data_IF_267771446138
#
_entry.id   IF_267771446138
#
_cell.length_a   1.000
_cell.length_b   1.000
_cell.length_c   1.000
_cell.angle_alpha   90.00
_cell.angle_beta   90.00
_cell.angle_gamma   90.00
#
_symmetry.space_group_name_H-M   'P 1'
#
loop_
_entity.id
_entity.type
_entity.pdbx_description
1 polymer ?
#
# COMPACT_ATOMS: atom_id res chain seq x y z
N UNK A 1 -29.55 2.56 -24.08
CA UNK A 1 -29.87 2.18 -22.43
C UNK A 1 -29.44 2.65 -21.58
N UNK A 2 -29.97 3.19 -20.78
CA UNK A 2 -29.70 4.40 -19.98
C UNK A 2 -29.70 3.83 -18.42
N UNK A 3 -28.97 2.97 -18.06
CA UNK A 3 -28.19 2.83 -16.46
C UNK A 3 -29.49 3.51 -15.53
N UNK A 4 -29.93 3.18 -14.92
CA UNK A 4 -30.31 4.06 -13.88
C UNK A 4 -29.11 4.03 -12.78
N UNK A 5 -28.64 5.10 -12.16
CA UNK A 5 -28.07 5.67 -11.66
C UNK A 5 -28.60 5.35 -10.18
N UNK A 6 -27.67 4.53 -9.29
CA UNK A 6 -28.12 4.25 -7.73
C UNK A 6 -27.88 5.41 -7.23
N UNK A 7 -28.40 6.84 -7.19
CA UNK A 7 -28.68 7.47 -6.70
C UNK A 7 -28.44 7.79 -4.89
N UNK A 8 -28.40 7.02 -4.68
CA UNK A 8 -27.95 6.93 -2.98
C UNK A 8 -26.80 7.12 -2.30
N UNK A 9 -26.04 7.98 -3.02
CA UNK A 9 -25.14 9.25 -2.31
C UNK A 9 -25.26 9.05 -0.88
N UNK A 10 -24.41 7.96 0.00
CA UNK A 10 -24.52 7.79 1.02
C UNK A 10 -24.23 9.55 1.46
N UNK A 11 -24.89 10.13 2.29
CA UNK A 11 -24.38 11.72 2.91
C UNK A 11 -22.93 11.34 3.68
N UNK A 12 -21.98 11.75 3.09
CA UNK A 12 -21.15 11.91 3.97
C UNK A 12 -21.20 12.36 5.16
N UNK A 13 -20.91 11.28 6.67
CA UNK A 13 -20.80 12.47 7.85
C UNK A 13 -19.95 13.53 7.83
N UNK A 14 -20.27 14.60 8.67
CA UNK A 14 -19.79 15.57 9.11
C UNK A 14 -18.10 15.36 9.57
N UNK A 15 -17.81 13.98 9.95
CA UNK A 15 -16.66 13.83 10.61
C UNK A 15 -15.78 12.93 9.27
N UNK A 16 -16.66 12.33 8.24
CA UNK A 16 -15.75 11.68 7.29
C UNK A 16 -15.34 12.94 6.13
N UNK A 17 -16.47 13.68 6.10
CA UNK A 17 -15.75 15.45 5.24
C UNK A 17 -14.64 16.12 6.10
N UNK A 18 -14.69 16.31 7.27
CA UNK A 18 -13.52 16.55 8.12
C UNK A 18 -12.19 16.02 7.73
N UNK A 19 -12.54 14.79 8.06
CA UNK A 19 -11.59 13.41 7.75
C UNK A 19 -10.73 14.17 6.48
N UNK A 20 -11.41 13.71 5.22
CA UNK A 20 -10.86 14.08 3.95
C UNK A 20 -10.72 15.68 3.67
N UNK A 21 -11.20 16.25 4.14
CA UNK A 21 -10.94 17.80 3.83
C UNK A 21 -9.46 18.13 4.64
N UNK A 22 -8.88 17.65 5.96
CA UNK A 22 -7.84 17.79 6.24
C UNK A 22 -6.66 16.71 5.93
N UNK A 23 -6.85 15.81 5.66
CA UNK A 23 -6.61 14.54 5.39
C UNK A 23 -5.89 14.87 4.16
N UNK A 24 -6.28 15.49 2.87
CA UNK A 24 -5.20 15.40 1.87
C UNK A 24 -5.38 17.10 1.45
N UNK A 25 -5.41 18.22 2.19
CA UNK A 25 -5.05 19.33 2.14
C UNK A 25 -4.44 19.58 3.00
N UNK A 26 -3.12 20.28 2.58
CA UNK A 26 -2.15 20.91 3.62
C UNK A 26 -2.84 22.20 4.07
N UNK A 27 -3.51 22.16 5.21
CA UNK A 27 -4.25 23.33 5.56
C UNK A 27 -3.62 23.80 6.99
N UNK A 28 -3.24 24.74 6.91
CA UNK A 28 -2.29 25.55 8.07
C UNK A 28 -3.38 25.45 8.92
N UNK A 29 -4.77 26.01 9.15
CA UNK A 29 -5.72 25.72 10.31
C UNK A 29 -5.76 24.46 10.64
N UNK A 30 -5.39 23.20 10.09
CA UNK A 30 -5.08 21.73 11.20
C UNK A 30 -4.51 22.24 12.32
N UNK A 31 -3.57 22.66 12.38
CA UNK A 31 -2.84 22.74 13.71
C UNK A 31 -3.87 23.40 14.90
N UNK A 32 -4.89 23.99 14.43
CA UNK A 32 -5.84 25.35 15.03
C UNK A 32 -6.84 24.45 15.39
N UNK A 33 -7.37 23.37 14.13
CA UNK A 33 -8.48 22.55 15.18
C UNK A 33 -7.95 21.33 15.55
N UNK A 34 -7.03 20.99 15.58
CA UNK A 34 -6.68 19.74 15.74
C UNK A 34 -6.77 19.26 17.20
N UNK A 35 -7.02 20.19 18.25
CA UNK A 35 -7.16 19.87 19.85
C UNK A 35 -8.72 20.06 19.93
N UNK A 36 -9.36 20.42 18.78
CA UNK A 36 -10.72 20.43 19.24
C UNK A 36 -11.75 19.29 18.48
N UNK A 37 -10.50 18.27 17.73
CA UNK A 37 -10.97 16.92 17.42
C UNK A 37 -11.04 15.74 18.07
N UNK A 38 -11.66 14.88 18.36
CA UNK A 38 -11.71 13.39 19.01
C UNK A 38 -10.49 13.18 18.84
N UNK A 39 -10.00 12.24 19.70
CA UNK A 39 -8.69 10.78 19.17
C UNK A 39 -8.98 10.45 17.84
N UNK A 40 -9.87 9.67 17.85
CA UNK A 40 -10.60 9.23 16.99
C UNK A 40 -10.19 9.85 15.30
N UNK A 41 -11.02 11.18 15.22
CA UNK A 41 -10.82 11.81 14.37
C UNK A 41 -9.13 12.22 13.91
N UNK A 42 -8.41 12.80 14.77
CA UNK A 42 -7.39 13.17 14.46
C UNK A 42 -6.46 12.43 14.32
N UNK A 43 -6.37 10.91 14.83
CA UNK A 43 -6.18 9.58 14.43
C UNK A 43 -6.08 9.43 12.82
N UNK A 44 -7.52 9.76 12.34
CA UNK A 44 -8.33 8.94 11.14
C UNK A 44 -7.03 10.57 10.05
N UNK A 45 -7.38 11.21 10.46
CA UNK A 45 -6.43 12.59 9.69
C UNK A 45 -5.57 12.25 9.26
N UNK A 46 -4.66 11.89 10.09
CA UNK A 46 -3.52 11.68 9.94
C UNK A 46 -2.31 10.72 9.52
N UNK A 47 -3.17 9.26 9.54
CA UNK A 47 -3.28 8.40 8.83
C UNK A 47 -3.83 8.32 7.18
N UNK A 48 -4.70 9.31 6.99
CA UNK A 48 -4.62 9.96 5.82
C UNK A 48 -3.80 10.44 4.80
N UNK A 49 -3.22 11.51 5.91
CA UNK A 49 -2.18 12.59 5.05
C UNK A 49 -0.52 11.59 5.17
N UNK A 50 -0.64 10.45 5.85
CA UNK A 50 0.52 10.26 5.47
C UNK A 50 0.31 8.92 4.49
N UNK A 51 -0.92 8.33 3.97
CA UNK A 51 -1.51 7.57 3.27
C UNK A 51 -1.25 8.53 1.72
N UNK A 52 -1.63 9.89 1.57
CA UNK A 52 -1.48 10.91 0.76
C UNK A 52 -0.06 11.15 0.22
N UNK A 53 0.49 11.43 1.55
CA UNK A 53 1.92 11.69 1.35
C UNK A 53 2.67 10.74 0.66
N UNK A 54 2.59 9.16 0.86
CA UNK A 54 3.20 8.50 0.34
C UNK A 54 2.61 7.82 -1.18
N UNK A 55 1.66 8.49 -1.84
CA UNK A 55 1.46 8.30 -2.68
C UNK A 55 1.88 9.22 -3.65
N UNK A 56 1.85 10.20 -3.26
CA UNK A 56 2.62 11.83 -3.95
C UNK A 56 3.88 11.55 -4.11
N UNK A 57 4.59 11.19 -3.33
CA UNK A 57 5.84 11.31 -3.18
C UNK A 57 6.66 9.97 -3.69
N UNK A 58 5.57 8.53 -3.83
CA UNK A 58 6.05 8.05 -4.65
C UNK A 58 5.83 7.82 -6.10
N UNK A 59 4.63 8.66 -6.64
CA UNK A 59 4.81 9.11 -8.01
C UNK A 59 5.71 9.96 -8.14
N UNK A 60 6.17 11.48 -7.23
CA UNK A 60 6.97 12.12 -7.69
C UNK A 60 8.04 11.57 -8.11
N UNK A 61 8.72 10.53 -7.18
CA UNK A 61 10.09 9.52 -7.56
C UNK A 61 10.36 9.49 -8.74
N UNK A 62 8.94 9.06 -9.37
CA UNK A 62 9.24 8.18 -11.05
C UNK A 62 8.35 10.03 -11.81
N UNK A 63 9.07 10.85 -11.36
CA UNK A 63 8.63 11.85 -12.39
C UNK A 63 7.05 12.14 -12.88
N UNK A 64 6.32 11.54 -12.13
CA UNK A 64 4.56 12.07 -12.40
C UNK A 64 4.39 13.02 -11.29
N UNK A 65 3.78 14.21 -11.50
CA UNK A 65 2.77 14.93 -10.80
C UNK A 65 1.90 15.09 -10.28
N UNK A 66 1.19 14.77 -9.36
CA UNK A 66 0.18 14.26 -8.58
C UNK A 66 -0.30 15.25 -8.05
N UNK A 67 -1.58 16.31 -8.18
CA UNK A 67 -2.14 16.92 -7.58
C UNK A 67 -3.28 15.92 -6.03
N UNK A 68 -2.77 16.42 -4.51
CA UNK A 68 -3.39 16.03 -3.92
C UNK A 68 -4.99 15.55 -3.95
N UNK A 69 -5.57 17.19 -4.25
CA UNK A 69 -7.05 16.97 -5.01
C UNK A 69 -7.59 16.37 -5.67
N UNK A 70 -6.87 15.28 -6.49
CA UNK A 70 -7.10 14.25 -7.15
C UNK A 70 -7.24 12.67 -6.55
N UNK A 71 -6.91 12.79 -4.73
CA UNK A 71 -7.35 11.30 -3.92
C UNK A 71 -8.69 11.49 -3.53
N UNK A 72 -8.96 9.94 -4.08
CA UNK A 72 -10.41 9.64 -3.79
C UNK A 72 -10.28 8.99 -1.98
N UNK A 73 -11.17 8.82 -1.47
CA UNK A 73 -11.09 8.42 -0.30
C UNK A 73 -12.62 7.63 0.12
N UNK A 74 -12.28 6.51 1.29
CA UNK A 74 -13.17 5.55 1.25
C UNK A 74 -14.07 6.00 2.25
N UNK A 75 -15.73 5.55 2.45
CA UNK A 75 -15.98 6.33 3.47
C UNK A 75 -16.00 6.52 4.58
N UNK A 76 -15.16 4.71 4.72
CA UNK A 76 -14.03 4.82 6.01
C UNK A 76 -13.30 6.38 6.38
N UNK A 77 -12.60 7.12 5.44
CA UNK A 77 -12.27 7.66 5.31
C UNK A 77 -10.20 7.60 5.23
N UNK A 78 -10.43 6.32 4.72
CA UNK A 78 -9.07 5.72 3.95
C UNK A 78 -8.45 6.32 2.79
N UNK A 79 -7.57 6.25 2.06
CA UNK A 79 -7.16 6.15 0.79
C UNK A 79 -7.43 5.17 -0.16
N UNK A 80 -8.64 5.53 -0.88
CA UNK A 80 -9.03 4.81 -2.08
C UNK A 80 -8.52 4.64 -3.28
N UNK A 81 -7.26 3.32 -3.17
CA UNK A 81 -6.26 3.65 -4.29
C UNK A 81 -6.30 3.44 -5.68
N UNK A 82 -7.53 2.43 -5.99
CA UNK A 82 -7.94 2.41 -7.33
C UNK A 82 -8.55 3.54 -7.76
N UNK A 83 -9.97 3.86 -6.86
CA UNK A 83 -10.38 4.87 -7.14
C UNK A 83 -9.53 6.51 -7.44
N UNK A 84 -8.47 6.27 -6.57
CA UNK A 84 -7.11 7.55 -6.90
C UNK A 84 -6.60 7.56 -8.09
N UNK A 85 -5.70 6.19 -8.39
CA UNK A 85 -5.72 5.86 -9.38
C UNK A 85 -5.90 5.75 -10.51
N UNK A 86 -7.42 5.20 -10.80
CA UNK A 86 -7.93 5.68 -12.16
C UNK A 86 -8.93 7.57 -12.18
N UNK A 87 -8.65 8.20 -11.35
CA UNK A 87 -9.00 9.59 -11.17
C UNK A 87 -7.59 10.44 -11.44
N UNK A 88 -6.93 10.13 -10.90
CA UNK A 88 -5.35 10.85 -11.53
C UNK A 88 -5.57 10.52 -12.77
N UNK A 89 -5.19 9.40 -13.34
CA UNK A 89 -4.34 9.40 -14.72
C UNK A 89 -5.68 10.06 -15.93
N UNK A 90 -6.85 10.22 -15.08
CA UNK A 90 -7.43 11.34 -16.62
C UNK A 90 -7.15 12.95 -16.45
N UNK A 91 -6.31 13.18 -15.12
CA UNK A 91 -5.99 14.79 -14.99
C UNK A 91 -4.65 14.75 -15.51
N UNK A 92 -3.73 13.70 -15.89
CA UNK A 92 -2.31 13.32 -16.77
C UNK A 92 -2.47 14.01 -18.00
N UNK A 93 -2.24 15.18 -17.98
CA UNK A 93 -2.12 15.91 -19.71
C UNK A 93 -0.78 15.52 -20.63
N UNK A 94 0.35 15.08 -19.59
CA UNK A 94 1.42 14.48 -20.39
C UNK A 94 1.31 12.77 -20.68
N UNK A 95 1.50 12.74 -22.61
CA UNK A 95 1.30 11.22 -22.46
C UNK A 95 2.30 10.25 -21.62
N UNK A 96 3.61 11.22 -22.02
CA UNK A 96 4.99 10.06 -21.31
C UNK A 96 4.66 10.11 -19.81
N UNK A 97 4.36 10.93 -18.72
CA UNK A 97 3.97 10.74 -17.65
C UNK A 97 2.97 9.74 -17.60
N UNK A 98 1.94 10.17 -17.90
CA UNK A 98 0.78 9.19 -18.20
C UNK A 98 1.29 7.30 -18.24
N UNK A 99 1.74 7.38 -19.21
CA UNK A 99 2.26 5.64 -19.53
C UNK A 99 2.89 5.31 -18.45
N UNK A 100 3.98 6.19 -17.45
CA UNK A 100 4.87 5.90 -16.74
C UNK A 100 3.95 5.93 -15.30
N UNK A 101 2.79 6.35 -15.02
CA UNK A 101 2.06 6.28 -13.91
C UNK A 101 1.23 5.15 -14.13
N UNK A 102 0.34 4.72 -15.51
CA UNK A 102 -0.10 4.04 -15.51
C UNK A 102 0.83 2.26 -15.28
N UNK A 103 1.91 2.29 -15.87
CA UNK A 103 2.70 0.94 -15.97
C UNK A 103 3.06 1.04 -14.53
N UNK A 104 3.33 2.09 -13.28
CA UNK A 104 3.53 1.43 -11.86
C UNK A 104 2.22 1.30 -11.18
N UNK A 105 0.80 1.33 -12.58
CA UNK A 105 -0.44 1.31 -11.43
C UNK A 105 -1.21 0.23 -11.85
N UNK A 106 -0.60 -0.44 -12.82
CA UNK A 106 -0.81 -1.83 -13.64
C UNK A 106 -2.35 -1.73 -14.22
N UNK A 107 -1.71 -0.25 -14.99
CA UNK A 107 -3.20 0.05 -16.03
C UNK A 107 -3.01 -0.33 -17.23
N UNK A 108 -2.79 -1.69 -17.89
CA UNK A 108 -2.40 -2.12 -18.92
C UNK A 108 -3.04 -1.65 -20.15
N UNK A 109 -4.44 -1.35 -20.41
CA UNK A 109 -5.43 -1.19 -21.09
C UNK A 109 -4.93 0.53 -21.57
N UNK A 110 -4.80 1.16 -20.96
CA UNK A 110 -4.42 2.79 -21.15
C UNK A 110 -3.11 3.15 -21.60
N UNK A 111 -1.96 1.87 -20.97
CA UNK A 111 -0.76 1.82 -21.40
C UNK A 111 -0.36 1.73 -22.88
N UNK A 112 -1.29 0.49 -22.87
CA UNK A 112 -1.02 -0.04 -24.93
C UNK A 112 -1.66 1.01 -25.77
N UNK A 113 -2.94 1.63 -25.30
CA UNK A 113 -3.20 2.56 -25.78
C UNK A 113 -2.58 4.16 -26.32
N UNK A 114 -1.90 4.27 -24.96
CA UNK A 114 -0.44 5.49 -25.41
C UNK A 114 0.53 4.98 -26.02
N UNK A 115 1.25 3.79 -25.56
CA UNK A 115 2.09 3.37 -26.51
C UNK A 115 1.90 3.45 -27.80
N UNK A 116 0.85 2.97 -28.08
CA UNK A 116 0.36 3.29 -30.19
C UNK A 116 0.69 4.32 -30.79
N UNK A 117 0.49 5.47 -29.52
CA UNK A 117 0.51 6.75 -30.48
C UNK A 117 2.01 7.45 -30.13
N UNK A 118 2.69 6.55 -29.49
CA UNK A 118 4.48 7.55 -29.44
C UNK A 118 5.31 6.86 -30.30
N UNK A 119 5.80 8.08 -30.82
CA UNK A 119 7.00 8.08 -32.10
C UNK A 119 8.26 7.50 -31.35
N UNK A 120 9.21 6.81 -32.14
CA UNK A 120 10.50 6.42 -31.56
C UNK A 120 11.42 7.35 -30.87
N UNK A 121 11.53 8.16 -30.72
CA UNK A 121 12.22 8.83 -29.54
C UNK A 121 11.64 9.31 -28.32
N UNK A 122 10.35 9.51 -28.35
CA UNK A 122 9.85 8.75 -27.22
C UNK A 122 9.79 7.50 -26.08
N UNK A 123 9.84 6.33 -27.46
CA UNK A 123 9.86 5.03 -27.09
C UNK A 123 11.50 4.98 -26.52
N UNK A 124 12.18 5.78 -26.73
CA UNK A 124 13.68 5.23 -26.63
C UNK A 124 13.70 6.04 -24.89
N UNK A 125 12.85 7.05 -24.77
CA UNK A 125 13.37 7.62 -23.44
C UNK A 125 12.52 6.47 -22.74
N UNK A 126 11.49 6.35 -22.86
CA UNK A 126 10.73 5.09 -21.82
C UNK A 126 11.73 3.46 -22.17
N UNK A 127 12.17 3.37 -22.99
CA UNK A 127 13.54 1.95 -22.46
C UNK A 127 14.46 2.63 -21.84
N UNK A 128 15.12 3.53 -22.05
CA UNK A 128 16.12 4.21 -20.56
C UNK A 128 15.81 4.65 -19.45
N UNK A 129 14.29 4.45 -18.95
CA UNK A 129 13.90 4.92 -17.42
C UNK A 129 14.02 3.59 -16.71
N UNK A 130 14.56 4.27 -15.23
CA UNK A 130 15.24 4.10 -14.63
C UNK A 130 14.29 2.79 -13.51
N UNK A 131 13.34 3.12 -13.44
CA UNK A 131 12.20 2.54 -12.48
C UNK A 131 11.77 0.97 -13.09
N UNK A 132 12.25 0.12 -12.94
CA UNK A 132 12.20 -1.47 -13.17
C UNK A 132 10.94 -1.64 -13.75
N UNK A 133 9.52 -1.12 -12.85
CA UNK A 133 8.65 -2.06 -13.50
C UNK A 133 8.14 -1.01 -15.25
N UNK A 134 8.62 0.30 -14.62
CA UNK A 134 8.25 0.95 -16.23
C UNK A 134 9.15 0.05 -16.96
N UNK A 135 10.28 -0.43 -17.29
CA UNK A 135 10.87 -0.86 -18.23
C UNK A 135 10.21 -1.93 -18.28
N UNK A 136 9.72 -2.73 -17.35
CA UNK A 136 9.29 -3.69 -17.44
C UNK A 136 7.75 -3.81 -18.68
N UNK A 137 7.33 -2.51 -18.30
CA UNK A 137 6.01 -2.38 -18.90
C UNK A 137 6.55 -2.13 -20.38
N UNK A 138 7.26 -1.36 -20.89
CA UNK A 138 7.76 -0.97 -22.43
C UNK A 138 8.48 -2.56 -22.44
N UNK A 139 9.12 -3.33 -22.28
CA UNK A 139 9.58 -4.76 -22.83
C UNK A 139 8.19 -5.44 -23.03
N UNK A 140 7.32 -5.36 -22.37
CA UNK A 140 5.93 -5.97 -22.55
C UNK A 140 5.36 -5.63 -23.61
N UNK A 141 5.34 -4.20 -23.64
CA UNK A 141 4.74 -3.64 -25.14
C UNK A 141 5.44 -3.90 -26.05
N UNK A 142 6.83 -4.03 -26.56
CA UNK A 142 7.79 -4.17 -27.35
C UNK A 142 6.97 -5.69 -28.15
N UNK A 143 6.66 -6.79 -27.48
CA UNK A 143 6.59 -8.16 -27.78
C UNK A 143 4.95 -8.19 -27.82
N UNK A 144 4.30 -6.84 -27.85
CA UNK A 144 2.81 -7.15 -28.19
C UNK A 144 1.96 -7.93 -26.48
N UNK A 145 2.70 -8.08 -25.27
CA UNK A 145 1.88 -8.86 -24.78
C UNK A 145 1.63 -8.35 -23.46
N UNK A 146 0.28 -8.91 -22.63
CA UNK A 146 -0.21 -8.18 -21.58
C UNK A 146 1.15 -7.88 -20.22
N UNK A 147 0.86 -7.08 -19.98
CA UNK A 147 1.29 -6.50 -18.96
C UNK A 147 1.05 -7.80 -17.49
N UNK A 148 1.93 -8.95 -17.58
CA UNK A 148 1.74 -9.35 -16.23
C UNK A 148 2.91 -9.69 -15.64
N UNK A 149 3.28 -9.47 -14.44
CA UNK A 149 4.59 -9.69 -13.70
C UNK A 149 3.66 -10.82 -13.07
N UNK A 150 4.64 -12.02 -14.23
CA UNK A 150 4.48 -13.60 -13.70
C UNK A 150 5.23 -13.75 -11.92
N UNK A 151 5.98 -12.48 -11.54
CA UNK A 151 6.90 -12.81 -10.52
C UNK A 151 7.00 -11.33 -10.09
N UNK A 152 6.10 -10.78 -9.17
CA UNK A 152 6.05 -9.62 -8.65
C UNK A 152 6.88 -8.90 -7.99
N UNK A 153 7.83 -9.54 -7.78
CA UNK A 153 9.14 -9.22 -7.19
C UNK A 153 9.87 -7.84 -7.43
N UNK A 154 9.94 -7.42 -8.50
CA UNK A 154 10.50 -6.09 -9.25
C UNK A 154 9.38 -5.06 -8.36
N UNK A 155 7.66 -5.48 -8.50
CA UNK A 155 6.61 -4.35 -8.11
C UNK A 155 7.32 -4.51 -6.51
N UNK A 156 6.94 -5.35 -6.08
CA UNK A 156 7.29 -5.05 -4.35
C UNK A 156 8.46 -4.62 -3.69
N UNK A 157 9.63 -4.95 -4.46
CA UNK A 157 10.96 -4.47 -3.98
C UNK A 157 10.80 -2.77 -4.14
N UNK A 158 10.19 -2.46 -5.70
CA UNK A 158 9.75 -0.86 -5.90
C UNK A 158 8.65 -0.03 -4.99
N UNK A 159 8.08 -1.16 -4.40
CA UNK A 159 6.60 -0.68 -3.38
C UNK A 159 5.43 -0.17 -4.37
N UNK A 160 5.31 -1.03 -5.03
CA UNK A 160 3.83 -0.46 -6.23
C UNK A 160 2.58 -1.60 -5.96
N UNK A 161 1.83 -1.63 -4.73
CA UNK A 161 1.27 -2.37 -4.84
C UNK A 161 -0.16 -2.74 -5.81
N UNK A 162 -0.82 -2.01 -6.48
CA UNK A 162 -1.55 -2.32 -7.77
C UNK A 162 -1.14 -3.65 -8.20
N UNK A 163 0.18 -3.07 -8.64
CA UNK A 163 1.38 -4.01 -9.86
C UNK A 163 1.42 -5.26 -9.23
N UNK A 164 1.89 -5.53 -7.77
CA UNK A 164 1.88 -6.46 -6.91
C UNK A 164 0.92 -7.49 -7.31
N UNK A 165 -0.19 -6.68 -6.74
CA UNK A 165 -1.38 -7.77 -6.33
C UNK A 165 -1.63 -8.37 -8.04
N UNK A 166 -1.97 -7.32 -9.06
CA UNK A 166 -2.28 -7.64 -9.96
C UNK A 166 -1.73 -9.02 -10.67
N UNK A 167 -0.13 -9.31 -10.25
CA UNK A 167 1.04 -10.81 -10.55
C UNK A 167 0.67 -11.66 -9.48
N UNK A 168 -0.21 -11.39 -8.27
CA UNK A 168 -0.40 -12.03 -7.54
C UNK A 168 -1.71 -13.25 -7.44
N UNK A 169 -2.98 -12.06 -8.35
CA UNK A 169 -4.16 -13.02 -8.70
C UNK A 169 -3.84 -13.93 -10.06
N UNK A 170 -2.97 -13.90 -10.23
CA UNK A 170 -2.63 -15.02 -11.49
C UNK A 170 -1.28 -15.76 -11.46
N UNK A 171 -0.91 -15.60 -10.28
CA UNK A 171 0.44 -16.82 -9.73
C UNK A 171 -0.68 -17.67 -8.42
N UNK A 172 0.05 -19.01 -8.48
CA UNK A 172 -0.69 -20.19 -7.47
C UNK A 172 0.53 -19.66 -6.58
N UNK A 173 1.62 -19.61 -6.54
CA UNK A 173 2.67 -18.97 -5.39
C UNK A 173 2.12 -17.69 -4.58
N UNK A 174 1.22 -17.46 -4.14
CA UNK A 174 0.99 -16.55 -3.58
C UNK A 174 1.50 -16.60 -2.62
N UNK A 175 1.25 -17.43 -1.41
CA UNK A 175 2.40 -17.45 -0.06
C UNK A 175 3.68 -17.35 -0.32
N UNK A 176 4.23 -17.37 -1.32
CA UNK A 176 5.53 -16.61 -1.30
C UNK A 176 5.69 -15.72 -0.83
N UNK A 177 5.05 -14.93 -1.66
CA UNK A 177 5.23 -13.52 -1.98
C UNK A 177 4.49 -12.35 -0.74
N UNK A 178 3.77 -13.14 -0.06
CA UNK A 178 3.67 -12.42 1.44
C UNK A 178 4.40 -12.50 2.25
N UNK A 179 5.55 -13.19 2.34
CA UNK A 179 6.95 -13.10 2.71
C UNK A 179 7.46 -11.66 2.55
N UNK A 180 8.19 -12.24 1.27
CA UNK A 180 8.92 -11.19 0.58
C UNK A 180 8.14 -9.71 0.55
N UNK A 181 6.65 -9.60 0.37
CA UNK A 181 6.03 -7.95 0.69
C UNK A 181 6.54 -7.38 2.01
N UNK A 182 6.52 -8.07 3.11
CA UNK A 182 6.41 -7.64 4.31
C UNK A 182 8.39 -7.31 4.36
N UNK A 183 9.19 -8.17 4.41
CA UNK A 183 10.52 -7.95 3.89
C UNK A 183 10.95 -6.63 3.89
N UNK A 184 10.52 -6.41 1.90
CA UNK A 184 10.67 -5.74 1.45
C UNK A 184 9.97 -4.24 1.90
N UNK A 185 8.81 -4.42 2.82
CA UNK A 185 7.91 -3.35 2.78
C UNK A 185 8.82 -2.89 4.12
N UNK A 186 9.26 -3.40 4.83
CA UNK A 186 10.40 -3.20 6.52
C UNK A 186 12.05 -2.85 5.40
N UNK A 187 12.11 -3.48 4.67
CA UNK A 187 14.32 -3.04 4.46
C UNK A 187 13.56 -1.76 3.24
N UNK A 188 13.08 -1.45 2.77
CA UNK A 188 12.90 -0.71 1.56
C UNK A 188 12.17 0.44 1.93
N UNK A 189 11.58 0.79 3.24
CA UNK A 189 10.95 1.43 3.53
C UNK A 189 9.16 1.76 2.86
N UNK A 190 8.87 0.78 1.98
CA UNK A 190 7.87 0.57 1.54
C UNK A 190 6.37 0.04 2.19
N UNK A 191 6.24 0.86 3.44
CA UNK A 191 5.40 0.32 4.53
C UNK A 191 3.55 0.10 3.93
N UNK A 192 3.49 0.89 3.29
CA UNK A 192 2.07 1.16 2.56
C UNK A 192 1.84 -0.11 2.04
N UNK A 193 3.07 -0.67 1.26
CA UNK A 193 3.15 -2.59 0.62
C UNK A 193 2.16 -3.36 2.20
N UNK A 194 2.24 -2.81 3.41
CA UNK A 194 1.39 -3.38 4.80
C UNK A 194 -0.17 -3.68 4.17
N UNK A 195 -0.24 -2.63 3.18
CA UNK A 195 -2.19 -2.67 2.92
C UNK A 195 -2.75 -3.89 2.41
N UNK A 196 -1.61 -4.37 1.35
CA UNK A 196 -1.58 -5.40 0.97
C UNK A 196 -1.98 -6.64 1.35
N UNK A 197 -0.89 -6.72 2.68
CA UNK A 197 -1.23 -8.14 3.43
C UNK A 197 -2.44 -8.23 4.61
N UNK A 198 -3.22 -7.24 4.40
CA UNK A 198 -4.67 -7.30 5.07
C UNK A 198 -5.40 -7.01 4.23
N UNK A 199 -5.49 -7.24 2.82
CA UNK A 199 -6.57 -7.85 2.09
C UNK A 199 -7.03 -9.27 2.21
N UNK A 200 -7.82 -9.36 2.21
CA UNK A 200 -8.85 -11.03 3.11
C UNK A 200 -8.25 -11.93 1.90
N UNK A 201 -7.71 -11.72 0.51
CA UNK A 201 -7.00 -12.65 -0.44
C UNK A 201 -5.73 -12.82 0.02
N UNK A 202 -5.14 -11.89 0.74
CA UNK A 202 -4.15 -12.98 1.20
C UNK A 202 -4.35 -13.55 2.08
N UNK A 203 -4.71 -12.75 3.21
CA UNK A 203 -5.39 -13.36 4.78
C UNK A 203 -5.28 -14.85 4.71
N UNK A 204 -4.43 -15.57 5.00
CA UNK A 204 -4.85 -17.07 4.95
C UNK A 204 -3.27 -18.12 4.53
N UNK A 205 -2.96 -17.39 3.43
CA UNK A 205 -2.03 -18.33 2.51
C UNK A 205 -0.62 -18.40 3.02
N UNK A 206 -0.13 -18.62 4.44
CA UNK A 206 1.04 -17.84 4.99
C UNK A 206 1.05 -19.44 5.32
N UNK A 207 2.69 -19.29 5.09
CA UNK A 207 3.87 -20.07 5.59
C UNK A 207 5.14 -19.72 6.13
N UNK A 208 5.37 -19.65 7.25
CA UNK A 208 6.75 -19.30 7.80
C UNK A 208 8.00 -20.18 7.53
N UNK A 209 8.73 -20.08 6.65
CA UNK A 209 10.31 -20.72 7.27
C UNK A 209 10.54 -20.19 8.55
N UNK A 210 11.32 -21.39 9.05
CA UNK A 210 11.36 -21.71 10.26
C UNK A 210 12.67 -20.24 11.15
N UNK A 211 12.56 -20.01 12.17
CA UNK A 211 13.51 -18.82 12.62
C UNK A 211 13.22 -17.67 11.54
N UNK A 212 12.27 -17.00 11.27
CA UNK A 212 11.72 -15.72 10.54
C UNK A 212 10.92 -15.39 11.58
N UNK A 213 10.74 -15.74 12.22
CA UNK A 213 9.21 -14.54 13.41
C UNK A 213 10.36 -13.82 14.46
N UNK A 214 11.00 -14.24 15.23
CA UNK A 214 11.91 -13.53 16.09
C UNK A 214 12.64 -12.59 14.96
N UNK A 215 13.22 -12.61 13.99
CA UNK A 215 13.79 -11.53 12.90
C UNK A 215 13.15 -10.52 12.32
N UNK A 216 12.12 -11.36 12.08
CA UNK A 216 10.68 -10.01 11.70
C UNK A 216 9.86 -9.06 12.60
N UNK A 217 9.95 -9.88 13.80
CA UNK A 217 9.61 -8.82 14.76
C UNK A 217 10.94 -7.53 15.64
N UNK A 218 11.95 -8.33 15.76
CA UNK A 218 13.06 -7.59 15.92
C UNK A 218 13.11 -6.58 15.06
N UNK A 219 13.00 -6.20 13.52
CA UNK A 219 12.66 -5.47 12.62
C UNK A 219 11.99 -4.51 12.28
N UNK A 220 10.55 -5.12 13.08
CA UNK A 220 9.52 -3.95 13.38
C UNK A 220 10.00 -3.08 14.42
N UNK A 221 10.76 -3.35 15.27
CA UNK A 221 11.12 -2.13 16.41
C UNK A 221 11.64 -0.81 15.72
N UNK A 222 12.25 -1.21 14.63
CA UNK A 222 12.75 0.25 13.78
C UNK A 222 11.81 1.19 12.96
N UNK A 223 10.68 0.34 12.90
CA UNK A 223 9.58 0.70 12.34
C UNK A 223 9.00 2.26 12.96
N UNK A 224 8.79 3.32 12.24
CA UNK A 224 7.50 4.45 12.59
C UNK A 224 6.38 4.55 13.28
N UNK A 225 5.85 4.69 14.77
CA UNK A 225 4.84 4.02 15.53
C UNK A 225 4.08 3.17 14.66
N UNK A 226 3.20 4.14 13.99
CA UNK A 226 1.87 3.65 13.48
C UNK A 226 2.20 2.46 12.24
N UNK A 227 3.22 2.47 11.58
CA UNK A 227 3.66 1.37 10.98
C UNK A 227 4.62 0.11 11.76
N UNK A 228 5.20 0.08 12.64
CA UNK A 228 5.30 -1.04 13.64
C UNK A 228 4.21 -1.49 13.95
N UNK A 229 2.67 -0.63 14.95
CA UNK A 229 1.73 -1.22 15.17
C UNK A 229 0.91 -2.25 14.39
N UNK A 230 0.63 -1.71 12.45
CA UNK A 230 0.49 -2.33 11.70
C UNK A 230 0.95 -3.17 11.12
N UNK A 231 2.67 -3.73 10.97
CA UNK A 231 3.49 -4.88 11.30
C UNK A 231 3.12 -5.95 12.26
N UNK A 232 3.21 -5.37 13.55
CA UNK A 232 2.79 -6.44 14.85
C UNK A 232 1.39 -7.21 14.45
N UNK A 233 0.42 -6.58 14.11
CA UNK A 233 -0.47 -6.96 13.95
C UNK A 233 -1.02 -7.94 12.76
N UNK A 234 0.04 -7.92 11.26
CA UNK A 234 0.53 -8.44 10.58
C UNK A 234 0.85 -9.29 11.07
N UNK A 235 1.92 -9.64 12.04
CA UNK A 235 2.82 -10.78 12.57
C UNK A 235 1.98 -11.82 13.28
N UNK A 236 1.08 -11.23 13.99
CA UNK A 236 -0.09 -11.85 15.04
C UNK A 236 -0.57 -12.68 14.14
N UNK A 237 -1.29 -11.92 13.13
CA UNK A 237 -2.91 -13.14 12.24
C UNK A 237 -1.59 -14.25 11.37
N UNK A 238 -0.25 -13.89 11.12
CA UNK A 238 0.31 -14.90 10.86
C UNK A 238 0.89 -15.64 11.70
N UNK A 239 1.44 -15.86 12.56
CA UNK A 239 1.67 -16.38 13.74
C UNK A 239 0.32 -17.31 14.13
N UNK A 240 -0.70 -16.58 13.94
CA UNK A 240 -1.98 -17.67 14.42
C UNK A 240 -2.42 -18.55 12.88
N UNK A 241 -1.99 -17.75 11.51
CA UNK A 241 -2.52 -18.90 10.92
C UNK A 241 -1.08 -19.97 10.60
N UNK A 242 0.25 -19.69 11.07
CA UNK A 242 1.19 -20.88 11.20
C UNK A 242 0.43 -22.04 12.05
N UNK A 243 -0.32 -22.03 13.00
CA UNK A 243 -0.71 -22.95 14.17
C UNK A 243 -1.76 -24.12 13.48
N UNK A 244 -1.03 -24.74 12.63
CA UNK A 244 -1.80 -26.21 11.68
C UNK A 244 -1.48 -27.41 12.64
N UNK A 245 -2.32 -28.42 12.58
CA UNK A 245 -1.96 -29.75 13.20
C UNK A 245 -0.50 -30.50 12.40
N UNK A 246 0.57 -31.38 12.86
CA UNK A 246 1.07 -32.16 11.87
C UNK A 246 2.49 -31.02 12.86
N UNK A 247 2.84 -29.97 13.30
CA UNK A 247 3.95 -29.38 13.89
C UNK A 247 4.99 -30.51 14.62
N UNK A 248 6.38 -29.87 14.56
CA UNK A 248 7.16 -30.74 15.12
C UNK A 248 7.37 -30.22 16.73
N UNK A 249 7.44 -30.69 17.54
CA UNK A 249 7.60 -29.79 19.04
C UNK A 249 8.53 -28.24 19.13
N UNK A 250 9.55 -28.08 18.18
CA UNK A 250 10.44 -27.06 17.83
C UNK A 250 9.46 -25.52 17.10
N UNK A 251 8.72 -26.32 16.44
CA UNK A 251 8.01 -25.47 15.44
C UNK A 251 6.66 -24.64 16.60
N UNK A 252 6.49 -25.77 17.11
CA UNK A 252 5.17 -24.85 18.39
C UNK A 252 6.02 -24.13 19.14
N UNK A 253 6.82 -24.51 19.68
CA UNK A 253 7.92 -23.56 20.70
C UNK A 253 7.93 -21.99 19.77
N UNK A 254 8.46 -22.57 18.87
CA UNK A 254 8.87 -20.91 17.73
C UNK A 254 7.22 -20.20 17.79
N UNK A 255 6.58 -20.87 17.60
CA UNK A 255 5.42 -20.17 17.47
C UNK A 255 4.48 -19.44 18.61
N UNK A 256 5.02 -20.02 19.81
CA UNK A 256 4.58 -19.77 20.91
C UNK A 256 5.25 -18.63 21.58
N UNK A 257 6.66 -18.90 20.94
CA UNK A 257 7.91 -17.49 21.33
C UNK A 257 7.14 -16.39 20.57
N UNK A 258 7.27 -16.78 19.38
CA UNK A 258 6.60 -15.18 18.61
C UNK A 258 5.25 -14.90 18.73
N UNK A 259 4.42 -15.74 19.54
CA UNK A 259 2.94 -15.18 19.74
C UNK A 259 3.51 -14.33 20.91
N UNK A 260 4.16 -14.44 22.12
CA UNK A 260 4.49 -14.13 23.45
C UNK A 260 5.02 -12.44 22.82
N UNK A 261 6.33 -12.86 22.31
CA UNK A 261 6.94 -11.55 21.61
C UNK A 261 5.78 -10.25 20.94
N UNK A 262 5.29 -10.81 20.07
CA UNK A 262 4.39 -9.97 19.61
C UNK A 262 3.59 -9.35 20.63
N UNK A 263 2.67 -9.93 21.17
CA UNK A 263 1.68 -9.47 22.29
C UNK A 263 2.66 -8.57 23.36
N UNK A 264 3.52 -8.97 23.78
CA UNK A 264 3.93 -7.81 24.41
C UNK A 264 4.60 -6.80 23.54
N UNK A 265 5.60 -6.95 22.36
CA UNK A 265 5.58 -5.66 21.40
C UNK A 265 4.44 -5.03 21.35
N UNK A 266 3.38 -5.30 20.89
CA UNK A 266 1.79 -4.75 20.88
C UNK A 266 1.33 -3.71 22.08
N UNK A 267 1.23 -4.66 23.88
CA UNK A 267 1.35 -4.11 25.01
C UNK A 267 2.09 -2.57 25.14
N UNK A 268 3.32 -2.89 24.41
CA UNK A 268 4.22 -1.66 24.98
C UNK A 268 3.67 -0.25 24.20
N UNK A 269 3.42 -0.67 22.62
CA UNK A 269 2.63 0.51 22.28
C UNK A 269 1.91 0.85 22.49
N UNK A 270 1.16 0.26 22.91
CA UNK A 270 -0.31 0.65 24.29
C UNK A 270 -0.06 1.38 24.88
N UNK A 271 0.69 1.41 25.61
CA UNK A 271 1.30 2.09 27.09
C UNK A 271 2.09 3.38 26.60
N UNK A 272 2.71 3.19 25.22
CA UNK A 272 3.27 4.69 25.07
C UNK A 272 2.49 5.60 24.06
N UNK A 273 1.62 5.21 23.57
CA UNK A 273 0.58 5.78 23.37
C UNK A 273 -0.13 6.39 24.37
N UNK A 274 -0.47 5.89 25.83
CA UNK A 274 -1.06 6.11 26.66
C UNK A 274 -0.53 7.67 27.46
N UNK A 275 0.64 7.09 27.35
CA UNK A 275 1.65 8.28 28.19
C UNK A 275 1.81 9.37 27.33
N UNK A 276 1.97 9.61 26.08
CA UNK A 276 1.75 10.57 25.33
C UNK A 276 0.80 11.39 25.49
N UNK A 277 -0.43 10.85 25.74
CA UNK A 277 -1.69 11.47 25.64
C UNK A 277 -2.20 12.55 27.20
N UNK A 278 -1.14 12.22 28.32
CA UNK A 278 -1.21 12.94 29.48
C UNK A 278 -0.08 13.59 29.28
N UNK A 279 0.76 13.82 28.26
CA UNK A 279 1.73 14.83 28.39
C UNK A 279 1.60 15.95 27.60
N UNK A 280 0.82 16.47 27.05
CA UNK A 280 0.45 17.51 25.98
C UNK A 280 -1.00 18.46 26.64
#
# INVERSE_FOLDING_TARGET
>A
MFWYGDTRASVCSLETLCIRHFGILPDENYCSIKSCLSTTATRRIEELRESVKIFVNKHQCIKVTIDPRWIKVTDEGALDWKKTTSYSFKFLNDPLEAFIFGACNAMYTECKVLWETFDEETREKLRSHKNGVVHFAVRRMLRGRPYSFRKPFQAIACGWPLVALSGLEKDNEVFFYTNWIFIFAVNSQNYHMFELLLTPQLLGLYEFSWGWFSKAIKKTQGLPMNWQWRALLILKQYIQASRKPGLNPAEVEEIETASTEVNEALALLVKKNTKTVHQI
#
